data_IF_270258688727
#
_entry.id   IF_270258688727
#
_cell.length_a   1.000
_cell.length_b   1.000
_cell.length_c   1.000
_cell.angle_alpha   90.00
_cell.angle_beta   90.00
_cell.angle_gamma   90.00
#
_symmetry.space_group_name_H-M   'P 1'
#
loop_
_entity.id
_entity.type
_entity.pdbx_description
1 polymer ?
#
# COMPACT_ATOMS: atom_id res chain seq x y z
N UNK A 1 12.89 39.65 55.69
CA UNK A 1 12.06 38.45 56.16
C UNK A 1 12.41 37.31 56.02
N UNK A 2 13.66 36.18 55.33
CA UNK A 2 14.69 35.75 56.15
C UNK A 2 13.41 34.43 56.68
N UNK A 3 13.66 33.33 56.25
CA UNK A 3 14.55 32.74 56.71
C UNK A 3 14.57 31.37 55.84
N UNK A 4 16.18 31.21 55.71
CA UNK A 4 16.76 29.95 55.49
C UNK A 4 16.66 28.36 56.86
N UNK A 5 16.88 27.48 55.66
CA UNK A 5 16.88 26.40 55.90
C UNK A 5 17.95 25.11 55.40
N UNK A 6 18.88 25.29 55.60
CA UNK A 6 20.21 23.83 55.18
C UNK A 6 19.38 22.92 55.83
N UNK A 7 19.61 21.73 55.50
CA UNK A 7 19.67 20.22 56.22
C UNK A 7 20.39 19.46 55.43
N UNK A 8 21.79 19.09 56.06
CA UNK A 8 22.70 18.36 55.68
C UNK A 8 22.54 17.25 54.87
N UNK A 9 23.71 16.93 54.35
CA UNK A 9 24.58 15.69 53.89
C UNK A 9 24.28 14.68 54.90
N UNK A 10 24.42 12.85 54.76
CA UNK A 10 24.62 12.08 55.55
C UNK A 10 25.37 11.00 54.87
N UNK A 11 26.65 10.63 55.24
CA UNK A 11 27.01 9.62 54.38
C UNK A 11 27.37 8.35 55.10
N UNK A 12 27.14 7.10 55.04
CA UNK A 12 27.60 6.07 55.25
C UNK A 12 27.11 4.84 55.10
N UNK A 13 27.05 3.60 54.20
CA UNK A 13 28.46 2.83 54.47
C UNK A 13 28.67 2.13 53.25
N UNK A 14 29.59 1.02 52.99
CA UNK A 14 30.21 0.12 52.29
C UNK A 14 29.99 -0.91 52.94
N UNK A 15 29.12 -2.08 52.05
CA UNK A 15 29.59 -3.75 52.84
C UNK A 15 30.16 -4.59 51.57
N UNK A 16 31.45 -4.90 51.73
CA UNK A 16 31.31 -6.46 51.90
C UNK A 16 31.04 -7.18 50.57
N UNK A 17 32.08 -7.40 49.49
CA UNK A 17 31.87 -8.20 48.62
C UNK A 17 31.95 -9.53 49.04
N UNK A 18 31.00 -10.41 49.04
CA UNK A 18 31.53 -11.95 49.22
C UNK A 18 32.29 -12.78 48.01
N UNK A 19 33.41 -13.42 48.36
CA UNK A 19 34.48 -14.05 48.06
C UNK A 19 34.27 -15.56 47.82
N UNK A 20 32.56 -16.05 47.56
CA UNK A 20 32.45 -17.18 47.40
C UNK A 20 31.83 -17.67 45.99
N UNK A 21 32.65 -17.09 45.11
CA UNK A 21 32.42 -17.86 43.60
C UNK A 21 33.69 -18.17 42.73
N UNK A 22 34.61 -18.44 44.19
CA UNK A 22 36.00 -18.65 43.27
C UNK A 22 36.90 -20.46 43.20
N UNK A 23 36.01 -20.96 43.69
CA UNK A 23 36.56 -22.27 44.07
C UNK A 23 35.55 -23.71 43.52
N UNK A 24 35.11 -23.94 42.45
CA UNK A 24 34.38 -24.88 41.61
C UNK A 24 35.30 -25.15 39.70
N UNK A 25 36.56 -24.54 39.76
CA UNK A 25 37.19 -25.27 38.34
C UNK A 25 38.88 -25.95 38.97
N UNK A 26 38.57 -27.01 39.53
CA UNK A 26 39.90 -28.26 39.48
C UNK A 26 39.16 -29.16 40.08
N UNK A 27 38.75 -30.03 38.99
CA UNK A 27 39.55 -31.63 38.80
C UNK A 27 38.44 -32.07 37.58
N UNK A 28 38.87 -32.94 37.18
CA UNK A 28 38.59 -34.02 36.36
C UNK A 28 39.10 -34.44 34.67
N UNK A 29 40.43 -34.18 34.65
CA UNK A 29 40.90 -34.65 33.38
C UNK A 29 40.32 -35.93 33.45
N UNK A 30 40.13 -36.93 32.93
CA UNK A 30 40.19 -38.42 32.12
C UNK A 30 39.16 -38.31 30.84
N UNK A 31 40.27 -38.91 30.03
CA UNK A 31 39.61 -39.44 28.49
C UNK A 31 38.39 -40.62 28.16
N UNK A 32 38.08 -40.14 27.41
CA UNK A 32 37.19 -40.80 26.59
C UNK A 32 37.02 -40.27 25.43
N UNK A 33 37.83 -41.14 24.61
CA UNK A 33 37.37 -40.76 23.10
C UNK A 33 35.66 -41.42 22.58
N UNK A 34 34.99 -40.78 22.16
CA UNK A 34 33.76 -41.09 21.68
C UNK A 34 33.36 -40.42 20.34
N UNK A 35 33.08 -41.57 19.19
CA UNK A 35 32.80 -41.01 17.88
C UNK A 35 32.02 -39.61 17.73
N UNK A 36 32.48 -39.18 16.94
CA UNK A 36 31.57 -37.98 16.30
C UNK A 36 30.46 -38.51 15.52
N UNK A 37 29.52 -38.58 15.80
CA UNK A 37 28.73 -39.37 15.25
C UNK A 37 27.95 -37.71 14.79
N UNK A 38 28.30 -37.24 13.50
CA UNK A 38 28.14 -35.97 13.08
C UNK A 38 26.34 -36.04 13.05
N UNK A 39 25.72 -35.26 14.00
CA UNK A 39 24.25 -35.04 13.61
C UNK A 39 24.31 -33.74 12.89
N UNK A 40 23.37 -33.76 11.94
CA UNK A 40 23.25 -32.90 10.63
C UNK A 40 22.55 -31.83 11.44
N UNK A 41 23.46 -30.91 11.79
CA UNK A 41 22.67 -29.15 12.46
C UNK A 41 21.51 -29.22 11.77
N UNK A 42 20.06 -29.02 11.86
CA UNK A 42 19.02 -28.91 11.88
C UNK A 42 19.07 -27.52 11.61
N UNK A 43 19.86 -26.89 10.81
CA UNK A 43 19.57 -25.21 10.51
C UNK A 43 17.70 -24.98 10.69
N UNK A 44 17.28 -25.15 11.44
CA UNK A 44 15.60 -24.27 11.94
C UNK A 44 15.89 -23.15 10.82
N UNK A 45 15.35 -23.32 9.55
CA UNK A 45 15.12 -21.61 9.03
C UNK A 45 14.07 -20.97 10.05
N UNK A 46 14.76 -19.98 10.65
CA UNK A 46 14.00 -19.16 11.68
C UNK A 46 12.37 -18.68 10.62
N UNK A 47 11.47 -19.37 11.41
CA UNK A 47 10.61 -18.82 10.39
C UNK A 47 9.91 -17.40 11.06
N UNK A 48 9.60 -16.43 9.90
CA UNK A 48 9.33 -15.41 9.65
C UNK A 48 8.44 -15.15 11.27
N UNK A 49 8.82 -14.31 11.99
CA UNK A 49 7.45 -13.68 12.93
C UNK A 49 6.83 -13.23 11.73
N UNK A 50 5.24 -13.07 11.93
CA UNK A 50 3.88 -12.60 11.43
C UNK A 50 4.08 -11.91 9.98
N UNK A 51 4.09 -12.01 8.80
CA UNK A 51 4.54 -11.00 7.94
C UNK A 51 3.21 -9.54 7.97
N UNK A 52 3.74 -8.90 8.57
CA UNK A 52 2.74 -7.49 8.26
C UNK A 52 3.02 -7.05 6.77
N UNK A 53 1.35 -7.25 6.31
CA UNK A 53 0.92 -6.37 5.00
C UNK A 53 -0.01 -5.34 5.08
N UNK A 54 0.51 -4.36 5.11
CA UNK A 54 -0.33 -2.56 5.02
C UNK A 54 -1.24 -2.90 3.83
N UNK A 55 -2.37 -2.41 3.98
CA UNK A 55 -3.49 -2.54 3.16
C UNK A 55 -4.18 -0.99 3.22
N UNK A 56 -4.44 -0.59 2.16
CA UNK A 56 -5.75 0.94 1.74
C UNK A 56 -7.41 0.09 1.86
N UNK A 57 -8.36 0.37 1.86
CA UNK A 57 -9.43 -0.01 1.98
C UNK A 57 -10.62 0.48 0.45
N UNK A 58 -9.04 0.33 -0.27
CA UNK A 58 -10.30 -0.09 -2.12
C UNK A 58 -10.26 -1.01 -2.78
N UNK A 59 -10.47 -1.05 -4.22
CA UNK A 59 -11.19 -2.32 -4.90
C UNK A 59 -9.73 -2.86 -5.22
N UNK A 60 -8.37 -2.24 -5.65
CA UNK A 60 -7.75 -2.97 -5.97
C UNK A 60 -6.92 -3.57 -5.36
N UNK A 61 -7.07 -3.94 -3.95
CA UNK A 61 -6.45 -4.86 -2.74
C UNK A 61 -7.05 -6.10 -3.07
N UNK A 62 -8.02 -6.45 -3.68
CA UNK A 62 -9.07 -7.81 -3.89
C UNK A 62 -7.84 -9.05 -4.25
N UNK A 63 -6.92 -9.13 -4.98
CA UNK A 63 -5.99 -10.02 -4.89
C UNK A 63 -5.64 -10.83 -3.51
N UNK A 64 -5.38 -9.23 -2.95
CA UNK A 64 -4.36 -9.90 -1.15
C UNK A 64 -6.13 -10.32 -0.26
N UNK A 65 -6.96 -9.73 -0.80
CA UNK A 65 -8.09 -9.81 0.40
C UNK A 65 -8.56 -11.35 -0.21
N UNK A 66 -8.74 -11.82 -1.07
CA UNK A 66 -9.18 -13.37 -1.91
C UNK A 66 -7.70 -14.20 -1.12
N UNK A 67 -6.79 -13.73 -1.28
CA UNK A 67 -5.28 -14.47 -0.86
C UNK A 67 -5.57 -14.81 0.27
N UNK A 68 -5.87 -14.00 1.34
CA UNK A 68 -6.40 -14.14 2.81
C UNK A 68 -6.96 -15.04 3.59
N UNK A 69 -8.39 -14.83 2.52
CA UNK A 69 -9.43 -15.35 2.75
C UNK A 69 -9.77 -16.99 2.41
N UNK A 70 -8.83 -17.12 1.33
CA UNK A 70 -8.94 -18.51 0.24
C UNK A 70 -7.78 -19.21 1.63
N UNK A 71 -7.05 -18.57 2.00
CA UNK A 71 -5.92 -19.38 2.97
C UNK A 71 -4.56 -19.64 2.43
N UNK A 72 -4.52 -19.17 0.96
CA UNK A 72 -3.67 -19.13 0.18
C UNK A 72 -1.81 -19.18 1.31
N UNK A 73 -1.96 -18.45 1.98
CA UNK A 73 -0.54 -17.82 2.26
C UNK A 73 -0.64 -19.01 3.74
N UNK A 74 -1.69 -19.18 4.07
CA UNK A 74 -1.98 -20.50 5.44
C UNK A 74 -1.59 -22.04 4.98
N UNK A 75 -1.62 -22.12 3.56
CA UNK A 75 -1.54 -23.18 2.87
C UNK A 75 0.28 -23.31 2.42
N UNK A 76 0.66 -22.30 1.86
CA UNK A 76 2.11 -22.15 1.39
C UNK A 76 2.76 -21.83 3.34
N UNK A 77 2.20 -22.02 4.26
CA UNK A 77 3.38 -21.97 5.53
C UNK A 77 3.42 -20.69 5.90
N UNK A 78 2.66 -19.63 5.65
CA UNK A 78 3.02 -18.90 6.22
C UNK A 78 2.11 -17.72 7.43
N UNK A 79 2.34 -16.97 7.88
CA UNK A 79 1.71 -16.30 9.02
C UNK A 79 1.28 -14.92 8.12
N UNK A 80 0.29 -14.32 6.91
CA UNK A 80 0.27 -13.41 7.06
C UNK A 80 -0.64 -12.36 7.83
N UNK A 81 -0.02 -11.05 8.51
CA UNK A 81 -1.03 -10.59 9.12
C UNK A 81 -1.83 -9.20 8.29
N UNK A 82 -3.29 -8.99 7.81
CA UNK A 82 -3.38 -7.60 7.25
C UNK A 82 -3.56 -6.34 8.04
N UNK A 83 -2.37 -5.34 7.86
CA UNK A 83 -2.67 -4.04 8.23
C UNK A 83 -3.48 -3.44 7.90
N UNK A 84 -4.32 -2.94 8.23
CA UNK A 84 -5.61 -1.44 7.80
C UNK A 84 -4.83 0.04 7.72
N UNK A 85 -4.70 0.49 6.85
CA UNK A 85 -4.38 1.84 7.06
C UNK A 85 -5.53 2.72 6.22
N UNK A 86 -5.34 4.17 6.87
CA UNK A 86 -6.74 5.27 6.07
C UNK A 86 -6.33 6.09 5.16
N UNK A 87 -5.04 5.67 4.82
CA UNK A 87 -3.87 6.25 3.54
C UNK A 87 -2.87 5.69 3.08
N UNK A 88 -2.83 5.51 1.84
CA UNK A 88 -1.60 4.84 1.05
C UNK A 88 -0.50 4.96 1.72
N UNK A 89 -0.24 6.64 1.31
CA UNK A 89 0.92 7.15 2.16
C UNK A 89 1.59 6.37 3.56
N UNK A 90 0.71 6.04 4.71
CA UNK A 90 0.44 5.66 5.58
C UNK A 90 1.25 4.47 5.58
N UNK A 91 1.00 3.55 4.74
CA UNK A 91 1.07 2.32 4.07
C UNK A 91 3.28 2.06 3.62
N UNK A 92 3.49 3.25 3.17
CA UNK A 92 4.62 3.70 2.44
C UNK A 92 6.00 3.64 4.06
N UNK A 93 5.18 4.79 4.76
CA UNK A 93 5.43 5.39 6.03
C UNK A 93 5.65 4.40 7.19
N UNK A 94 4.92 3.23 7.25
CA UNK A 94 4.78 2.01 8.22
C UNK A 94 6.03 1.14 7.60
N UNK A 95 5.83 1.04 6.29
CA UNK A 95 7.16 -0.13 5.92
C UNK A 95 8.53 0.94 6.34
N UNK A 96 9.05 2.08 5.72
CA UNK A 96 10.46 2.61 6.37
C UNK A 96 10.24 2.57 7.50
N UNK A 97 9.06 2.20 8.65
CA UNK A 97 9.84 2.31 10.09
C UNK A 97 9.85 1.32 10.41
N UNK A 98 9.31 0.23 9.67
CA UNK A 98 9.95 -1.44 9.64
C UNK A 98 8.77 -2.12 10.87
N UNK A 99 7.43 -1.03 10.40
CA UNK A 99 5.77 -1.87 11.39
C UNK A 99 5.29 -2.29 9.90
N UNK A 100 5.47 -2.64 8.92
CA UNK A 100 5.28 -3.13 7.70
C UNK A 100 6.32 -3.61 7.42
N UNK A 101 6.60 -5.09 6.67
CA UNK A 101 7.14 -6.39 5.87
C UNK A 101 6.84 -5.69 4.23
N UNK A 102 5.62 -4.95 3.95
CA UNK A 102 5.18 -5.29 2.62
C UNK A 102 3.72 -4.39 2.86
N UNK A 103 3.17 -4.23 1.19
CA UNK A 103 2.24 -3.57 0.80
C UNK A 103 1.18 -4.27 -0.13
N UNK A 104 -0.41 -4.97 -0.11
CA UNK A 104 -1.43 -4.66 -1.02
C UNK A 104 -1.10 -3.99 -2.36
N UNK A 105 -1.89 -4.71 -3.56
CA UNK A 105 -2.15 -3.51 -4.50
C UNK A 105 -3.08 -2.71 -4.21
N UNK A 106 -2.97 -1.32 -4.47
CA UNK A 106 -3.64 -0.32 -4.39
C UNK A 106 -2.45 0.88 -3.59
N UNK A 107 -1.44 0.66 -2.89
CA UNK A 107 -0.71 0.96 -2.23
C UNK A 107 -0.26 2.08 -3.38
N UNK A 108 -0.54 3.36 -3.17
CA UNK A 108 0.04 4.70 -4.29
C UNK A 108 1.48 4.43 -4.93
N UNK A 109 1.55 3.88 -5.80
CA UNK A 109 3.18 3.71 -6.42
C UNK A 109 3.90 4.93 -6.70
N UNK A 110 3.42 6.44 -6.69
CA UNK A 110 3.91 7.25 -6.38
C UNK A 110 4.33 7.78 -4.95
N UNK A 111 3.77 6.90 -3.92
CA UNK A 111 4.02 7.18 -2.86
C UNK A 111 5.52 6.23 -2.47
N UNK A 112 5.20 4.91 -2.91
CA UNK A 112 6.58 3.90 -2.75
C UNK A 112 8.07 5.05 -3.21
N UNK A 113 7.52 5.37 -4.49
CA UNK A 113 8.80 5.92 -4.96
C UNK A 113 9.01 7.19 -4.52
N UNK A 114 8.34 7.66 -3.66
CA UNK A 114 9.34 9.07 -2.49
C UNK A 114 9.63 8.25 -1.49
N UNK A 115 9.17 7.11 -0.85
CA UNK A 115 10.04 6.56 -0.05
C UNK A 115 11.35 5.73 -0.22
N UNK A 116 11.29 5.52 -1.86
CA UNK A 116 12.59 4.87 -2.55
C UNK A 116 13.63 6.13 -2.91
N UNK A 117 13.19 7.22 -3.21
CA UNK A 117 14.02 8.22 -3.24
C UNK A 117 14.36 8.78 -1.76
N UNK A 118 13.81 8.67 -0.96
CA UNK A 118 14.20 8.91 0.65
C UNK A 118 15.21 8.08 1.21
N UNK A 119 14.89 6.67 0.76
CA UNK A 119 15.99 5.29 1.05
C UNK A 119 15.82 4.39 0.19
N UNK A 120 16.84 4.84 -0.53
CA UNK A 120 17.01 3.94 -2.05
C UNK A 120 17.43 2.33 -1.89
N UNK A 121 16.62 1.38 -2.27
CA UNK A 121 16.83 0.06 -2.33
C UNK A 121 15.64 -0.64 -1.56
N UNK A 122 15.17 0.43 -0.82
CA UNK A 122 13.89 0.05 0.32
C UNK A 122 12.73 -1.11 -0.20
N UNK A 123 12.29 -0.42 -1.71
CA UNK A 123 10.79 -1.28 -2.28
C UNK A 123 11.01 -2.22 -3.17
N UNK A 124 10.37 -3.68 -3.14
CA UNK A 124 10.70 -4.13 -3.88
C UNK A 124 9.07 -4.46 -4.87
N UNK A 125 8.65 -3.98 -5.83
CA UNK A 125 7.32 -3.76 -6.15
C UNK A 125 7.18 -5.17 -6.94
N UNK A 126 6.45 -6.34 -6.68
CA UNK A 126 6.03 -7.53 -7.08
C UNK A 126 4.68 -7.67 -8.02
N UNK A 127 4.37 -7.12 -7.73
CA UNK A 127 2.83 -6.72 -8.22
C UNK A 127 2.60 -5.22 -8.73
N UNK A 128 1.36 -4.77 -9.65
CA UNK A 128 0.45 -4.07 -9.79
C UNK A 128 -0.91 -3.72 -10.16
N UNK A 129 -1.29 -2.94 -10.13
CA UNK A 129 -3.17 -2.78 -10.95
C UNK A 129 -3.22 -1.97 -11.91
N UNK A 130 -2.86 -2.35 -13.09
CA UNK A 130 -3.15 -1.38 -13.88
C UNK A 130 -4.34 -1.22 -14.38
N UNK A 131 -5.12 0.22 -14.23
CA UNK A 131 -6.38 0.82 -14.58
C UNK A 131 -6.06 1.50 -15.52
N UNK A 132 -7.54 2.12 -16.42
CA UNK A 132 -8.03 2.40 -17.49
C UNK A 132 -9.35 2.48 -17.90
N UNK A 133 -10.27 3.21 -18.60
CA UNK A 133 -11.40 3.26 -19.11
C UNK A 133 -12.11 2.06 -18.97
N UNK A 134 -11.24 0.91 -19.44
CA UNK A 134 -11.91 -0.25 -19.48
C UNK A 134 -11.80 -1.27 -18.20
N UNK A 135 -11.11 -0.94 -17.36
CA UNK A 135 -10.49 -1.86 -16.49
C UNK A 135 -10.49 -0.32 -14.87
N UNK A 136 -11.50 0.01 -14.65
CA UNK A 136 -12.09 1.41 -14.00
C UNK A 136 -11.38 1.37 -12.41
N UNK A 137 -10.75 2.04 -12.26
CA UNK A 137 -10.31 2.23 -10.85
C UNK A 137 -10.29 3.47 -10.69
N UNK A 138 -10.33 4.22 -10.79
CA UNK A 138 -10.46 5.92 -10.55
C UNK A 138 -11.60 6.81 -11.36
N UNK A 139 -11.69 7.85 -10.86
CA UNK A 139 -12.71 8.77 -11.79
C UNK A 139 -13.12 9.91 -11.01
N UNK A 140 -14.08 10.83 -11.44
CA UNK A 140 -14.84 12.17 -10.91
C UNK A 140 -16.51 11.63 -10.95
N UNK A 141 -16.81 12.02 -9.41
CA UNK A 141 -18.48 11.82 -8.92
C UNK A 141 -18.15 13.56 -8.98
N UNK A 142 -19.62 13.67 -9.42
CA UNK A 142 -20.34 14.56 -8.98
C UNK A 142 -22.07 14.38 -8.57
N UNK A 143 -22.65 15.32 -7.81
CA UNK A 143 -24.13 15.18 -7.08
C UNK A 143 -24.79 14.50 -8.23
N UNK A 144 -26.11 13.05 -7.75
CA UNK A 144 -26.99 12.98 -8.65
C UNK A 144 -27.60 14.12 -9.83
N UNK A 145 -28.02 15.12 -9.21
CA UNK A 145 -28.25 16.26 -10.29
C UNK A 145 -27.73 17.17 -10.84
N UNK A 146 -26.05 17.16 -10.55
CA UNK A 146 -25.40 18.71 -10.69
C UNK A 146 -25.51 18.49 -12.77
N UNK A 147 -25.54 19.83 -12.98
CA UNK A 147 -25.61 19.81 -14.38
C UNK A 147 -24.43 19.55 -15.22
N UNK A 148 -23.20 19.41 -14.41
CA UNK A 148 -22.09 19.41 -15.17
C UNK A 148 -21.88 18.08 -16.26
N UNK A 149 -21.25 17.69 -17.25
CA UNK A 149 -21.49 16.97 -18.25
C UNK A 149 -19.91 16.54 -18.52
N UNK A 150 -18.83 17.52 -18.60
CA UNK A 150 -17.41 17.37 -18.63
C UNK A 150 -16.55 17.78 -17.74
N UNK A 151 -15.77 17.49 -17.61
CA UNK A 151 -14.04 17.97 -16.51
C UNK A 151 -13.89 19.28 -16.37
N UNK A 152 -14.33 20.24 -17.84
CA UNK A 152 -14.28 21.78 -18.27
C UNK A 152 -15.35 22.15 -17.04
N UNK A 153 -16.56 21.81 -16.88
CA UNK A 153 -17.40 21.94 -16.05
C UNK A 153 -17.47 21.90 -15.05
N UNK A 154 -16.50 21.38 -13.92
CA UNK A 154 -15.99 21.49 -12.84
C UNK A 154 -15.20 23.03 -12.36
N UNK A 155 -14.70 23.84 -13.93
CA UNK A 155 -14.18 24.89 -13.65
C UNK A 155 -14.39 26.01 -12.63
N UNK A 156 -13.40 26.15 -11.79
CA UNK A 156 -14.03 27.03 -10.27
C UNK A 156 -14.28 26.35 -9.05
N UNK A 157 -14.48 25.49 -9.42
CA UNK A 157 -15.61 24.56 -8.41
C UNK A 157 -14.52 24.08 -7.43
N UNK A 158 -14.94 23.36 -6.20
CA UNK A 158 -14.22 22.81 -4.79
C UNK A 158 -14.59 21.24 -5.14
N UNK A 159 -13.18 20.88 -5.18
CA UNK A 159 -12.81 19.21 -5.34
C UNK A 159 -12.50 18.69 -4.61
N UNK A 160 -12.92 17.62 -3.58
CA UNK A 160 -12.22 16.43 -2.45
C UNK A 160 -11.60 15.61 -3.55
N UNK A 161 -9.84 15.02 -3.04
CA UNK A 161 -9.67 14.18 -3.32
C UNK A 161 -9.31 13.31 -2.26
N UNK A 162 -8.94 12.21 -2.58
CA UNK A 162 -8.13 10.90 -1.30
C UNK A 162 -6.91 11.89 -0.80
N UNK A 163 -6.53 11.58 0.29
CA UNK A 163 -5.55 12.12 1.23
C UNK A 163 -4.19 11.55 0.16
N UNK A 164 -3.05 12.71 0.64
CA UNK A 164 -1.55 12.25 0.07
C UNK A 164 -1.28 12.74 -1.49
N UNK A 165 0.13 12.89 -1.33
CA UNK A 165 0.34 13.91 -2.33
C UNK A 165 0.02 12.98 -3.71
N UNK A 166 0.04 12.22 -3.77
CA UNK A 166 -0.05 11.45 -4.93
C UNK A 166 -1.64 11.53 -5.64
N UNK A 167 -2.76 11.26 -4.71
CA UNK A 167 -3.80 11.65 -5.34
C UNK A 167 -4.42 13.06 -5.36
N UNK A 168 -3.69 13.89 -4.70
CA UNK A 168 -3.88 15.41 -4.89
C UNK A 168 -3.07 16.03 -6.27
N UNK A 169 -2.08 15.36 -6.51
CA UNK A 169 -1.60 15.94 -7.67
C UNK A 169 -2.07 15.07 -9.11
N UNK A 170 -2.75 13.67 -8.94
CA UNK A 170 -3.25 13.35 -9.90
C UNK A 170 -4.37 14.01 -9.70
N UNK A 171 -5.57 14.41 -8.77
CA UNK A 171 -6.73 15.23 -9.20
C UNK A 171 -6.34 16.77 -9.95
N UNK A 172 -5.45 17.42 -9.55
CA UNK A 172 -5.33 18.48 -9.56
C UNK A 172 -4.44 18.95 -11.03
N UNK A 173 -4.06 17.23 -11.32
CA UNK A 173 -3.69 17.56 -13.08
C UNK A 173 -4.74 17.34 -14.09
N UNK A 174 -5.53 15.97 -13.78
CA UNK A 174 -6.51 16.10 -14.45
C UNK A 174 -7.26 17.19 -14.49
N UNK A 175 -7.96 17.85 -13.57
CA UNK A 175 -8.70 19.02 -13.32
C UNK A 175 -7.96 19.92 -14.23
N UNK A 176 -6.77 20.32 -14.53
CA UNK A 176 -6.00 21.12 -15.41
C UNK A 176 -5.83 20.75 -16.77
N UNK A 177 -5.43 19.57 -16.68
CA UNK A 177 -5.50 19.32 -18.46
C UNK A 177 -7.51 19.12 -19.10
N UNK A 178 -8.12 18.54 -18.09
CA UNK A 178 -9.73 17.91 -18.39
C UNK A 178 -10.27 20.04 -18.60
N UNK A 179 -9.56 20.73 -18.35
CA UNK A 179 -9.61 22.36 -18.66
C UNK A 179 -10.79 22.65 -17.61
N UNK A 180 -10.92 22.32 -16.46
CA UNK A 180 -10.83 22.68 -15.21
C UNK A 180 -10.39 23.59 -14.24
N UNK A 181 -10.23 25.09 -15.20
CA UNK A 181 -9.30 26.09 -14.54
C UNK A 181 -10.03 26.49 -13.29
N UNK A 182 -9.15 27.28 -12.43
CA UNK A 182 -9.51 27.99 -11.35
C UNK A 182 -10.30 26.65 -10.17
N UNK A 183 -10.42 25.18 -10.33
CA UNK A 183 -10.97 24.21 -9.26
C UNK A 183 -9.88 24.46 -8.60
N UNK A 184 -10.59 24.09 -7.13
CA UNK A 184 -9.63 23.86 -5.81
C UNK A 184 -9.80 22.52 -5.57
N UNK A 185 -8.44 21.89 -5.06
CA UNK A 185 -8.75 20.35 -4.49
C UNK A 185 -8.25 20.31 -3.24
N UNK A 186 -9.04 19.67 -1.92
CA UNK A 186 -9.00 19.78 -1.11
C UNK A 186 -8.64 17.97 -0.58
N UNK A 187 -7.70 17.94 0.83
CA UNK A 187 -7.74 16.36 0.64
C UNK A 187 -9.35 15.45 1.66
N UNK A 188 -9.48 14.69 1.40
CA UNK A 188 -10.40 14.55 2.46
C UNK A 188 -10.56 12.26 2.14
N UNK A 189 -10.53 12.16 3.18
CA UNK A 189 -10.47 10.48 3.84
C UNK A 189 -11.56 9.76 2.81
N UNK A 190 -11.20 8.84 2.47
CA UNK A 190 -12.12 8.36 1.31
C UNK A 190 -13.48 7.50 1.29
N UNK A 191 -13.90 7.47 2.81
CA UNK A 191 -14.67 6.90 3.26
C UNK A 191 -16.30 8.51 3.82
N UNK A 192 -15.20 9.47 3.63
CA UNK A 192 -16.16 10.82 3.72
C UNK A 192 -16.75 11.30 2.47
N UNK A 193 -16.18 10.88 1.24
CA UNK A 193 -16.83 11.43 0.07
C UNK A 193 -17.72 10.91 -0.55
N UNK A 194 -18.74 10.27 -0.63
CA UNK A 194 -19.74 10.19 -0.93
C UNK A 194 -20.59 11.19 0.09
N UNK A 195 -20.69 11.20 1.76
CA UNK A 195 -20.98 11.75 2.01
C UNK A 195 -20.74 13.57 2.17
N UNK A 196 -19.68 13.85 1.48
CA UNK A 196 -19.34 15.62 1.66
C UNK A 196 -20.26 15.67 0.70
N UNK A 197 -20.02 14.77 -0.81
CA UNK A 197 -20.64 15.45 -1.97
C UNK A 197 -22.05 15.46 -1.66
N UNK A 198 -22.91 14.16 -1.26
CA UNK A 198 -24.09 14.71 -0.88
C UNK A 198 -24.67 15.58 -0.38
N UNK A 199 -23.65 15.89 0.90
CA UNK A 199 -24.17 17.14 1.77
C UNK A 199 -23.85 18.47 1.51
N UNK A 200 -23.04 18.58 -0.20
CA UNK A 200 -22.77 19.74 -0.53
C UNK A 200 -21.16 20.30 0.02
N UNK A 201 -21.14 20.03 0.51
CA UNK A 201 -19.26 20.30 0.85
C UNK A 201 -18.26 20.72 -0.50
N UNK A 202 -18.83 19.78 -1.13
CA UNK A 202 -17.56 20.01 -2.66
C UNK A 202 -18.65 19.76 -3.70
N UNK A 203 -18.06 20.51 -4.30
CA UNK A 203 -19.23 20.21 -6.11
C UNK A 203 -18.86 18.87 -6.80
N UNK A 204 -17.49 18.44 -6.65
CA UNK A 204 -16.96 17.17 -7.24
C UNK A 204 -16.06 16.23 -6.59
N UNK A 205 -15.92 14.66 -6.11
CA UNK A 205 -14.57 14.11 -6.02
C UNK A 205 -14.06 13.32 -7.53
N UNK A 206 -12.48 13.50 -7.23
CA UNK A 206 -11.85 12.69 -7.46
C UNK A 206 -11.77 11.51 -6.65
N UNK A 207 -12.14 10.13 -6.93
CA UNK A 207 -12.17 8.99 -5.94
C UNK A 207 -11.47 7.47 -6.70
N UNK A 208 -11.65 7.05 -5.60
CA UNK A 208 -11.15 4.96 -6.35
C UNK A 208 -12.48 4.35 -6.21
N UNK A 209 -12.36 3.26 -7.06
CA UNK A 209 -13.75 2.12 -6.08
C UNK A 209 -13.28 1.52 -5.17
N UNK A 210 -13.84 1.13 -4.24
CA UNK A 210 -15.39 0.86 -4.59
C UNK A 210 -16.13 2.42 -3.98
N UNK A 211 -16.15 3.58 -4.54
CA UNK A 211 -16.37 4.62 -3.44
C UNK A 211 -17.43 5.21 -4.40
N UNK A 212 -17.12 5.01 -5.76
CA UNK A 212 -18.04 5.48 -6.52
C UNK A 212 -19.25 4.33 -6.88
N UNK A 213 -19.24 3.32 -7.05
CA UNK A 213 -20.28 2.25 -6.96
C UNK A 213 -21.32 2.39 -5.11
N UNK A 214 -20.48 2.76 -4.63
CA UNK A 214 -21.48 3.05 -3.20
C UNK A 214 -21.99 4.39 -3.38
N UNK A 215 -21.48 5.55 -3.78
CA UNK A 215 -22.23 6.69 -4.55
C UNK A 215 -23.18 6.63 -5.21
N UNK A 216 -23.19 5.72 -6.50
CA UNK A 216 -23.53 5.66 -7.64
C UNK A 216 -25.00 4.72 -7.06
N UNK A 217 -24.77 3.67 -6.51
CA UNK A 217 -26.19 2.68 -5.93
C UNK A 217 -26.52 3.44 -5.22
N UNK A 218 -26.25 4.25 -4.28
CA UNK A 218 -27.10 4.79 -3.08
C UNK A 218 -27.83 6.00 -3.50
N UNK A 219 -27.56 6.36 -5.00
CA UNK A 219 -28.27 7.60 -5.70
C UNK A 219 -27.94 8.39 -5.26
N UNK A 220 -26.69 8.97 -4.14
CA UNK A 220 -26.23 10.15 -3.99
C UNK A 220 -25.57 10.87 -5.01
N UNK A 221 -24.60 10.16 -5.86
CA UNK A 221 -23.36 10.80 -7.20
C UNK A 221 -23.93 10.33 -7.99
N UNK A 222 -22.93 10.47 -9.79
CA UNK A 222 -23.30 10.08 -10.99
C UNK A 222 -21.83 9.89 -11.12
N UNK A 223 -21.23 9.21 -12.00
CA UNK A 223 -19.80 9.20 -13.17
C UNK A 223 -19.92 10.43 -13.30
N UNK A 224 -19.54 11.35 -13.40
CA UNK A 224 -18.61 12.45 -14.22
C UNK A 224 -17.91 11.56 -15.44
N UNK A 225 -16.49 10.78 -15.38
CA UNK A 225 -15.94 10.53 -15.94
C UNK A 225 -14.82 9.34 -14.99
N UNK A 226 -14.55 8.20 -15.57
CA UNK A 226 -13.89 7.55 -15.46
C UNK A 226 -12.30 6.90 -15.99
N UNK A 227 -11.66 6.45 -15.64
CA UNK A 227 -10.17 6.30 -16.38
C UNK A 227 -9.36 7.59 -16.60
N UNK A 228 -9.68 8.95 -15.69
CA UNK A 228 -8.90 10.00 -15.69
C UNK A 228 -7.17 10.05 -16.01
N UNK A 229 -6.96 9.40 -15.37
CA UNK A 229 -5.65 9.19 -15.62
C UNK A 229 -5.14 8.99 -16.92
N UNK A 230 -5.31 7.49 -17.18
CA UNK A 230 -5.06 7.37 -18.30
C UNK A 230 -5.44 8.22 -19.59
N UNK A 231 -6.46 8.98 -19.69
CA UNK A 231 -6.86 9.65 -20.36
C UNK A 231 -5.92 11.18 -20.32
N UNK A 232 -6.16 12.17 -19.36
CA UNK A 232 -5.57 13.23 -19.35
C UNK A 232 -4.36 13.26 -18.95
N UNK A 233 -3.54 11.81 -17.92
CA UNK A 233 -2.18 12.10 -17.64
C UNK A 233 -1.09 11.05 -18.93
N UNK A 234 -1.71 10.08 -18.88
CA UNK A 234 -1.22 9.70 -20.31
C UNK A 234 -0.86 9.47 -21.33
N UNK A 235 -2.39 10.22 -21.67
CA UNK A 235 -2.83 10.54 -23.05
C UNK A 235 -3.69 9.40 -23.97
N UNK A 236 -3.93 8.85 -23.41
CA UNK A 236 -4.33 7.60 -24.04
C UNK A 236 -5.39 7.00 -23.10
N UNK A 237 -6.99 6.90 -23.24
CA UNK A 237 -7.90 6.09 -22.39
C UNK A 237 -7.62 4.64 -21.97
N UNK A 238 -7.50 4.25 -23.25
CA UNK A 238 -6.79 2.70 -22.61
C UNK A 238 -5.05 2.52 -21.97
N UNK A 239 -4.27 3.26 -21.89
CA UNK A 239 -3.13 3.43 -21.68
C UNK A 239 -3.34 2.63 -19.98
N UNK A 240 -2.34 1.73 -19.87
CA UNK A 240 -2.60 1.26 -18.23
C UNK A 240 -1.68 2.31 -17.39
N UNK A 241 -2.32 2.57 -16.38
CA UNK A 241 -2.02 3.15 -15.53
C UNK A 241 -1.94 2.66 -14.37
N UNK A 242 -0.56 2.37 -13.82
CA UNK A 242 0.29 1.74 -12.42
C UNK A 242 0.20 2.14 -11.56
N UNK A 243 -0.78 3.18 -10.91
CA UNK A 243 -1.00 3.94 -10.09
C UNK A 243 -1.02 3.29 -8.23
N UNK A 244 -0.95 1.71 -8.52
CA UNK A 244 -1.13 1.35 -6.90
C UNK A 244 -0.33 -0.27 -7.76
N UNK A 245 0.18 -0.59 -6.20
CA UNK A 245 1.43 -1.61 -6.33
C UNK A 245 1.46 -2.76 -5.47
N UNK A 246 1.56 -3.61 -5.49
CA UNK A 246 2.12 -4.16 -3.87
C UNK A 246 3.65 -4.66 -3.86
N UNK A 247 4.42 -4.45 -2.73
CA UNK A 247 5.62 -4.35 -2.98
C UNK A 247 6.00 -5.21 -1.46
N UNK A 248 7.15 -5.54 -1.41
CA UNK A 248 7.89 -5.80 0.37
C UNK A 248 9.20 -4.90 -0.11
N UNK A 249 9.43 -4.92 1.36
CA UNK A 249 10.46 -4.48 1.71
C UNK A 249 11.75 -5.37 1.41
N UNK A 250 12.96 -4.30 1.01
CA UNK A 250 14.47 -5.19 0.45
C UNK A 250 14.99 -6.01 2.11
N UNK A 251 14.63 -5.53 2.84
CA UNK A 251 14.92 -5.80 4.38
C UNK A 251 14.44 -7.46 4.71
N UNK A 252 13.31 -7.50 4.25
CA UNK A 252 12.36 -8.77 4.35
C UNK A 252 13.07 -10.00 3.34
N UNK A 253 12.81 -8.95 2.22
CA UNK A 253 13.72 -10.29 0.82
C UNK A 253 14.77 -10.37 1.16
N UNK A 254 15.51 -10.22 1.54
CA UNK A 254 16.83 -10.33 1.97
C UNK A 254 16.92 -11.06 3.11
N UNK A 255 16.32 -10.65 3.78
CA UNK A 255 16.51 -11.59 5.46
C UNK A 255 15.75 -13.12 5.54
N UNK A 256 14.66 -13.13 4.40
CA UNK A 256 13.51 -14.34 4.56
C UNK A 256 13.14 -14.85 2.28
N UNK A 257 14.08 -15.09 2.22
CA UNK A 257 14.38 -15.18 0.84
C UNK A 257 13.22 -16.58 0.45
N UNK A 258 13.42 -17.55 1.06
CA UNK A 258 12.13 -18.79 1.15
C UNK A 258 10.53 -18.32 1.31
N UNK A 259 10.44 -17.42 2.05
CA UNK A 259 8.99 -16.96 2.73
C UNK A 259 8.98 -15.89 1.43
N UNK A 260 9.66 -14.90 1.02
CA UNK A 260 9.62 -14.37 0.32
C UNK A 260 9.03 -14.64 -1.60
N UNK A 261 9.66 -15.94 -1.58
CA UNK A 261 9.19 -16.65 -2.40
C UNK A 261 7.84 -17.43 -2.60
N UNK A 262 7.86 -17.97 -1.35
CA UNK A 262 6.24 -18.19 -1.13
C UNK A 262 5.43 -17.63 -0.79
N UNK A 263 5.69 -16.26 -0.35
CA UNK A 263 4.62 -15.04 -0.32
C UNK A 263 4.67 -14.79 -1.93
N UNK A 264 5.10 -14.01 -3.15
CA UNK A 264 4.73 -13.94 -4.12
C UNK A 264 3.90 -15.40 -4.86
N UNK A 265 4.32 -15.88 -4.30
CA UNK A 265 3.56 -17.45 -5.45
C UNK A 265 1.98 -16.95 -4.60
N UNK A 266 1.84 -17.42 -3.52
CA UNK A 266 0.45 -17.02 -2.59
C UNK A 266 -0.02 -16.00 -3.44
N UNK A 267 0.60 -14.97 -3.50
CA UNK A 267 0.08 -13.66 -3.50
C UNK A 267 -0.42 -13.83 -4.91
N UNK A 268 0.17 -14.49 -5.63
CA UNK A 268 0.02 -14.72 -7.72
C UNK A 268 -1.55 -15.64 -7.44
N UNK A 269 -1.93 -16.74 -6.51
CA UNK A 269 -2.38 -17.16 -6.56
C UNK A 269 -3.91 -16.52 -6.54
N UNK A 270 -4.36 -15.65 -5.68
CA UNK A 270 -4.82 -14.73 -5.17
C UNK A 270 -5.00 -13.69 -7.09
N UNK A 271 -4.40 -13.14 -7.23
CA UNK A 271 -4.36 -12.39 -8.90
C UNK A 271 -5.05 -13.19 -9.69
N UNK A 272 -4.94 -14.65 -9.74
CA UNK A 272 -4.96 -16.05 -10.35
C UNK A 272 -6.23 -16.18 -10.32
N UNK A 273 -6.64 -16.17 -8.77
CA UNK A 273 -8.49 -16.36 -8.30
C UNK A 273 -8.90 -15.19 -8.88
N UNK A 274 -8.97 -13.70 -8.80
CA UNK A 274 -9.48 -12.57 -9.39
C UNK A 274 -9.67 -12.74 -11.11
N UNK A 275 -8.67 -12.92 -11.88
CA UNK A 275 -8.53 -12.95 -13.13
C UNK A 275 -9.82 -13.97 -13.58
N UNK A 276 -9.54 -15.05 -12.69
CA UNK A 276 -10.62 -16.42 -13.20
C UNK A 276 -11.91 -16.69 -12.82
N UNK A 277 -11.92 -15.79 -12.03
CA UNK A 277 -13.51 -15.84 -11.10
C UNK A 277 -13.77 -14.87 -10.46
N UNK A 278 -13.30 -13.54 -11.36
CA UNK A 278 -13.76 -12.18 -10.69
C UNK A 278 -15.35 -11.94 -10.00
N UNK A 279 -16.48 -12.44 -10.86
CA UNK A 279 -17.46 -12.28 -10.45
C UNK A 279 -17.54 -12.96 -8.78
N UNK A 280 -17.34 -14.07 -8.35
CA UNK A 280 -17.15 -14.64 -7.37
C UNK A 280 -15.79 -14.34 -6.29
N UNK A 281 -14.78 -13.81 -6.77
CA UNK A 281 -14.38 -12.80 -6.25
C UNK A 281 -14.29 -11.50 -5.21
N UNK A 282 -15.06 -10.45 -5.87
CA UNK A 282 -15.90 -9.60 -5.80
C UNK A 282 -16.37 -9.45 -3.85
N UNK A 283 -16.80 -11.16 -3.75
CA UNK A 283 -17.28 -11.26 -2.22
C UNK A 283 -16.28 -10.33 -1.29
N UNK A 284 -15.01 -10.79 -1.51
CA UNK A 284 -13.95 -10.67 -0.70
C UNK A 284 -13.52 -9.05 -0.48
N UNK A 285 -14.27 -8.18 -1.30
CA UNK A 285 -14.04 -6.54 -0.71
C UNK A 285 -14.78 -6.10 0.38
N UNK A 286 -16.11 -6.92 0.97
CA UNK A 286 -16.60 -7.36 2.05
C UNK A 286 -15.35 -7.21 3.24
N UNK A 287 -15.86 -6.36 4.23
CA UNK A 287 -14.60 -6.98 5.60
C UNK A 287 -13.23 -5.95 5.52
N UNK A 288 -12.77 -5.68 3.94
CA UNK A 288 -11.69 -4.78 3.95
C UNK A 288 -12.22 -3.84 3.28
N UNK A 289 -13.24 -3.25 2.82
CA UNK A 289 -13.78 -1.74 1.84
C UNK A 289 -14.63 -1.74 2.86
N UNK A 290 -15.44 -0.07 2.53
CA UNK A 290 -16.86 0.29 2.70
C UNK A 290 -18.01 -0.26 1.71
N UNK A 291 -17.85 -1.58 1.16
CA UNK A 291 -18.85 -1.90 0.49
C UNK A 291 -19.25 -2.75 0.87
N UNK A 292 -20.67 -3.39 1.14
CA UNK A 292 -21.44 -4.65 1.27
C UNK A 292 -22.39 -4.65 0.78
N UNK A 293 -22.69 -6.41 1.44
CA UNK A 293 -23.99 -6.72 0.72
C UNK A 293 -23.52 -7.01 -1.22
N UNK A 294 -24.51 -6.82 -1.35
CA UNK A 294 -24.98 -7.23 -3.34
C UNK A 294 -24.12 -6.54 -4.39
N UNK A 295 -23.78 -5.42 -3.52
CA UNK A 295 -23.17 -4.00 -3.99
C UNK A 295 -21.97 -4.05 -4.41
N UNK A 296 -21.14 -5.44 -3.60
CA UNK A 296 -19.62 -5.78 -4.14
C UNK A 296 -19.89 -6.20 -5.89
N UNK A 297 -20.93 -7.02 -6.32
CA UNK A 297 -20.90 -7.15 -7.96
C UNK A 297 -20.87 -6.34 -8.58
N UNK A 298 -21.38 -5.01 -8.43
CA UNK A 298 -21.19 -4.18 -9.24
C UNK A 298 -20.09 -3.39 -9.41
N UNK A 299 -18.80 -3.79 -8.50
CA UNK A 299 -17.79 -3.11 -8.55
C UNK A 299 -16.74 -3.56 -9.70
N UNK A 300 -16.21 -2.06 -10.69
CA UNK A 300 -15.91 -2.37 -11.75
C UNK A 300 -14.44 -3.02 -10.93
N UNK A 301 -13.56 -3.61 -11.93
CA UNK A 301 -11.92 -4.47 -11.58
C UNK A 301 -10.74 -3.71 -12.09
N UNK A 302 -10.07 -3.16 -11.34
CA UNK A 302 -9.27 -3.02 -11.87
C UNK A 302 -7.78 -3.91 -12.57
N UNK A 303 -7.47 -4.06 -13.64
CA UNK A 303 -6.52 -5.04 -14.25
C UNK A 303 -5.42 -5.40 -13.03
N UNK A 304 -4.50 -6.93 -12.90
CA UNK A 304 -3.61 -7.03 -12.45
C UNK A 304 -2.24 -7.51 -13.08
N UNK A 305 -0.64 -7.14 -12.79
CA UNK A 305 0.28 -7.57 -13.37
C UNK A 305 1.10 -7.72 -12.27
N UNK A 306 1.89 -8.82 -12.67
CA UNK A 306 3.05 -9.85 -11.49
C UNK A 306 4.43 -9.26 -12.01
N UNK A 307 5.18 -8.95 -11.50
CA UNK A 307 6.80 -8.63 -11.45
C UNK A 307 7.44 -9.04 -13.10
N UNK A 308 7.31 -10.56 -13.39
CA UNK A 308 7.63 -11.20 -14.57
C UNK A 308 6.75 -10.94 -16.11
N UNK A 309 5.26 -10.32 -15.48
CA UNK A 309 4.52 -10.16 -16.53
C UNK A 309 4.83 -8.84 -17.37
N UNK A 310 5.72 -7.51 -16.69
CA UNK A 310 5.36 -6.25 -17.56
C UNK A 310 6.51 -6.52 -18.80
N UNK A 311 5.90 -5.93 -19.34
CA UNK A 311 6.05 -5.92 -21.19
C UNK A 311 6.77 -4.50 -20.83
N UNK A 312 7.88 -3.98 -22.08
CA UNK A 312 8.60 -2.82 -21.80
C UNK A 312 7.78 -2.12 -22.09
N UNK A 313 6.37 -1.97 -22.85
CA UNK A 313 5.31 -0.80 -23.02
C UNK A 313 4.81 -0.66 -21.97
N UNK A 314 4.42 -1.58 -20.62
CA UNK A 314 4.03 -1.53 -19.58
C UNK A 314 5.12 -0.58 -18.85
N UNK A 315 6.55 -0.87 -18.95
CA UNK A 315 7.08 -0.12 -17.81
C UNK A 315 7.31 0.93 -18.09
N UNK A 316 7.24 1.35 -19.80
CA UNK A 316 7.05 2.74 -20.98
C UNK A 316 6.21 3.54 -19.55
N UNK A 317 4.46 3.13 -19.43
CA UNK A 317 3.83 3.64 -19.23
C UNK A 317 3.87 4.19 -17.85
N UNK A 318 4.24 3.11 -17.01
CA UNK A 318 4.99 3.04 -15.49
C UNK A 318 5.55 4.24 -15.11
N UNK A 319 6.79 4.41 -16.18
CA UNK A 319 7.44 5.16 -16.16
C UNK A 319 7.45 6.83 -16.16
N UNK A 320 6.16 7.07 -17.12
CA UNK A 320 5.63 8.43 -17.80
C UNK A 320 5.42 8.38 -16.43
N UNK A 321 4.09 7.81 -15.63
CA UNK A 321 3.70 8.37 -14.78
C UNK A 321 4.31 8.74 -13.11
N UNK A 322 5.77 8.14 -13.17
CA UNK A 322 6.76 8.37 -12.35
C UNK A 322 7.07 10.15 -12.59
N UNK A 323 7.54 10.17 -14.04
CA UNK A 323 8.07 11.31 -14.79
C UNK A 323 7.08 12.48 -14.39
N UNK A 324 5.67 12.26 -14.18
CA UNK A 324 4.77 13.30 -14.10
C UNK A 324 5.26 14.08 -12.90
N UNK A 325 5.30 13.37 -11.71
CA UNK A 325 6.07 13.48 -10.24
C UNK A 325 7.42 14.46 -10.55
N UNK A 326 8.46 13.70 -11.35
CA UNK A 326 9.13 14.95 -11.62
C UNK A 326 9.32 16.25 -12.17
N UNK A 327 8.48 16.09 -13.31
CA UNK A 327 8.02 16.67 -14.03
C UNK A 327 7.18 18.47 -12.84
N UNK A 328 6.49 17.66 -11.83
CA UNK A 328 6.35 18.61 -11.13
C UNK A 328 6.79 19.26 -9.81
N UNK A 329 8.31 18.61 -9.78
CA UNK A 329 8.96 19.05 -8.71
C UNK A 329 8.80 18.37 -7.35
N UNK A 330 7.59 17.08 -7.49
CA UNK A 330 7.50 16.51 -6.16
C UNK A 330 8.73 15.70 -6.02
N UNK A 331 9.01 14.84 -7.10
CA UNK A 331 10.34 13.90 -7.21
C UNK A 331 11.32 14.95 -6.99
N UNK A 332 12.54 14.91 -6.01
CA UNK A 332 13.92 15.77 -6.56
C UNK A 332 14.49 15.00 -7.36
N UNK A 333 14.26 13.88 -7.89
CA UNK A 333 14.88 13.15 -8.50
C UNK A 333 14.54 12.38 -9.74
N UNK A 334 14.91 12.25 -10.92
CA UNK A 334 14.34 10.76 -11.76
C UNK A 334 14.70 10.20 -11.49
N UNK A 335 13.84 9.17 -10.56
CA UNK A 335 13.43 7.60 -10.59
C UNK A 335 13.52 6.66 -11.61
N UNK A 336 13.90 5.75 -11.41
CA UNK A 336 13.49 4.98 -12.85
C UNK A 336 12.79 3.57 -12.07
N UNK A 337 11.83 3.23 -12.82
CA UNK A 337 10.81 2.52 -11.94
C UNK A 337 11.58 1.03 -11.56
N UNK A 338 11.96 0.71 -12.84
CA UNK A 338 12.92 -0.82 -13.11
C UNK A 338 13.56 -1.05 -11.76
N UNK A 339 14.12 0.08 -11.26
CA UNK A 339 15.33 0.00 -10.00
C UNK A 339 14.20 -0.63 -8.91
N UNK A 340 12.94 -0.06 -8.30
CA UNK A 340 12.03 -0.63 -7.67
C UNK A 340 11.54 -2.47 -8.30
N UNK A 341 11.57 -2.57 -9.45
CA UNK A 341 10.72 -3.76 -9.63
C UNK A 341 11.63 -5.39 -8.77
N UNK A 342 10.74 -6.02 -8.23
CA UNK A 342 11.19 -7.50 -7.70
C UNK A 342 12.12 -8.00 -8.79
N UNK A 343 12.70 -8.96 -8.74
CA UNK A 343 13.27 -9.82 -9.96
C UNK A 343 13.37 -11.14 -9.83
N UNK A 344 12.53 -11.62 -9.02
CA UNK A 344 12.85 -13.39 -8.13
C UNK A 344 13.48 -13.38 -7.56
#
# INVERSE_FOLDING_TARGET
>A
MTTDSTTTVTQSDTTTVDNTRRSLIQAGASSAALGVLGFPAIVRAQSSSKIRIGYWPIAAGLPFYAAVEKGYFKEAGLDVEPLKFAAAAQIMEAMLAGRCDGSANGTGSANLAIGEIAAPGTFKIFASNPSNVKNVLDEFLVPINSPAKTMADLKGKKVASGPGIQNLTLAKTCLERGGATGATVMELPIGQHVAALAAGQVDAIYTLEPTGTIGRLNGATRVLESGVISKYILGDAMAPWFGGSASLTADFVNKYPAETKKFVTAYNKGITYVRNSTADARQYLKGYTAIEGALTAEVPMAAYTMYNEFTAKDIGHFQKFFDLFFEKGIFPSRLMVETMLYKG
#
